data_IF_717804009624
#
_entry.id   IF_717804009624
#
_cell.length_a   1.000
_cell.length_b   1.000
_cell.length_c   1.000
_cell.angle_alpha   90.00
_cell.angle_beta   90.00
_cell.angle_gamma   90.00
#
_symmetry.space_group_name_H-M   'P 1'
#
loop_
_entity.id
_entity.type
_entity.pdbx_description
1 polymer ?
#
# COMPACT_ATOMS: atom_id res chain seq x y z
N UNK A 1 -32.73 -3.80 -13.14
CA UNK A 1 -31.72 -3.56 -14.17
C UNK A 1 -30.65 -5.04 -13.65
N UNK A 2 -30.06 -5.34 -14.29
CA UNK A 2 -28.86 -6.43 -13.60
C UNK A 2 -27.92 -5.36 -13.71
N UNK A 3 -27.55 -4.88 -12.40
CA UNK A 3 -26.02 -4.21 -12.62
C UNK A 3 -24.54 -5.77 -12.92
N UNK A 4 -24.41 -5.26 -14.22
CA UNK A 4 -22.94 -5.78 -14.76
C UNK A 4 -21.98 -5.43 -13.34
N UNK A 5 -21.69 -6.77 -12.81
CA UNK A 5 -20.52 -7.11 -11.82
C UNK A 5 -19.01 -6.05 -12.71
N UNK A 6 -18.40 -5.43 -12.65
CA UNK A 6 -17.15 -4.92 -12.56
C UNK A 6 -16.07 -5.51 -13.17
N UNK A 7 -15.85 -5.51 -14.49
CA UNK A 7 -14.39 -6.24 -14.49
C UNK A 7 -13.16 -5.61 -14.05
N UNK A 8 -12.49 -6.62 -13.00
CA UNK A 8 -11.59 -6.09 -12.04
C UNK A 8 -10.02 -6.40 -12.02
N UNK A 9 -8.85 -6.06 -12.20
CA UNK A 9 -7.85 -6.24 -12.34
C UNK A 9 -7.07 -5.73 -11.13
N UNK A 10 -6.20 -6.78 -10.61
CA UNK A 10 -5.13 -6.45 -10.18
C UNK A 10 -3.47 -6.73 -10.37
N UNK A 11 -3.40 -5.36 -10.60
CA UNK A 11 -2.02 -4.71 -11.37
C UNK A 11 -0.73 -5.05 -9.91
N UNK A 12 0.30 -5.57 -9.83
CA UNK A 12 1.61 -5.35 -9.32
C UNK A 12 2.66 -5.53 -10.15
N UNK A 13 3.70 -4.01 -10.19
CA UNK A 13 4.53 -4.04 -10.73
C UNK A 13 6.04 -4.30 -9.67
N UNK A 14 7.09 -5.13 -9.77
CA UNK A 14 8.35 -5.27 -9.15
C UNK A 14 9.45 -4.64 -10.39
N UNK A 15 10.36 -4.72 -9.48
CA UNK A 15 11.58 -4.15 -10.58
C UNK A 15 11.99 -5.47 -11.20
N UNK A 16 12.72 -5.10 -12.49
CA UNK A 16 13.33 -6.51 -13.18
C UNK A 16 14.20 -7.67 -12.32
N UNK A 17 15.07 -7.33 -11.31
CA UNK A 17 16.19 -7.71 -10.72
C UNK A 17 15.28 -8.23 -9.36
N UNK A 18 13.72 -7.77 -8.74
CA UNK A 18 13.16 -8.44 -7.33
C UNK A 18 13.42 -10.01 -7.65
N UNK A 19 13.85 -10.52 -6.78
CA UNK A 19 13.43 -11.91 -6.13
C UNK A 19 12.28 -12.08 -5.50
N UNK A 20 11.55 -12.79 -6.36
CA UNK A 20 9.76 -13.45 -6.07
C UNK A 20 9.48 -13.73 -4.90
N UNK A 21 10.58 -14.67 -4.69
CA UNK A 21 10.28 -15.97 -3.48
C UNK A 21 10.79 -14.75 -2.07
N UNK A 22 11.34 -13.74 -2.02
CA UNK A 22 11.55 -12.54 -0.77
C UNK A 22 10.16 -12.06 -0.45
N UNK A 23 9.13 -12.26 -1.41
CA UNK A 23 7.73 -11.64 -1.01
C UNK A 23 6.30 -13.03 -1.46
N UNK A 24 6.78 -14.22 -1.54
CA UNK A 24 5.83 -15.47 -1.84
C UNK A 24 4.78 -15.04 -0.95
N UNK A 25 4.65 -15.10 -0.06
CA UNK A 25 3.46 -15.33 1.08
C UNK A 25 2.44 -13.90 0.69
N UNK A 26 3.22 -12.63 0.59
CA UNK A 26 2.29 -11.62 0.03
C UNK A 26 1.56 -11.45 -1.28
N UNK A 27 2.32 -12.00 -1.68
CA UNK A 27 1.77 -11.87 -3.42
C UNK A 27 0.73 -13.25 -3.84
N UNK A 28 1.50 -14.33 -2.63
CA UNK A 28 -0.18 -15.12 -2.98
C UNK A 28 -1.41 -14.93 -2.41
N UNK A 29 -0.99 -14.49 -1.50
CA UNK A 29 -2.09 -13.98 -0.93
C UNK A 29 -3.07 -12.67 -1.46
N UNK A 30 -2.53 -11.93 -2.36
CA UNK A 30 -3.24 -11.17 -3.40
C UNK A 30 -3.71 -11.68 -4.72
N UNK A 31 -3.07 -12.80 -5.31
CA UNK A 31 -3.01 -13.80 -5.91
C UNK A 31 -4.73 -14.71 -5.71
N UNK A 32 -4.62 -15.14 -4.44
CA UNK A 32 -5.76 -16.11 -3.88
C UNK A 32 -6.62 -15.13 -3.99
N UNK A 33 -6.59 -13.56 -3.41
CA UNK A 33 -7.85 -13.33 -3.29
C UNK A 33 -8.51 -12.71 -3.90
N UNK A 34 -7.27 -12.21 -5.98
CA UNK A 34 -8.00 -12.39 -7.03
C UNK A 34 -8.74 -13.05 -7.58
N UNK A 35 -8.68 -14.60 -7.36
CA UNK A 35 -8.94 -15.76 -7.83
C UNK A 35 -10.49 -15.95 -7.24
N UNK A 36 -10.44 -15.60 -5.76
CA UNK A 36 -11.41 -15.95 -5.31
C UNK A 36 -12.83 -15.18 -5.68
N UNK A 37 -12.56 -13.61 -5.83
CA UNK A 37 -13.22 -12.66 -6.22
C UNK A 37 -13.54 -12.30 -8.00
N UNK A 38 -12.55 -13.64 -8.99
CA UNK A 38 -12.87 -13.63 -10.14
C UNK A 38 -11.59 -12.54 -11.13
N UNK A 39 -11.27 -11.84 -9.86
CA UNK A 39 -10.43 -10.56 -10.62
C UNK A 39 -9.29 -11.11 -11.50
N UNK A 40 -8.91 -10.13 -12.50
CA UNK A 40 -7.50 -10.71 -13.56
C UNK A 40 -6.29 -10.05 -11.73
N UNK A 41 -5.43 -11.08 -12.55
CA UNK A 41 -4.42 -10.67 -11.46
C UNK A 41 -3.27 -10.37 -12.38
N UNK A 42 -2.48 -9.26 -12.54
CA UNK A 42 -1.37 -9.32 -13.67
C UNK A 42 -0.14 -9.24 -12.76
N UNK A 43 1.06 -9.58 -12.88
CA UNK A 43 2.66 -9.43 -12.09
C UNK A 43 2.97 -8.63 -12.99
N UNK A 44 4.11 -7.54 -12.98
CA UNK A 44 4.68 -6.89 -14.46
C UNK A 44 6.14 -7.19 -13.67
N UNK A 45 7.22 -7.42 -14.50
CA UNK A 45 8.43 -6.99 -14.62
C UNK A 45 8.93 -5.87 -14.69
N UNK A 46 9.37 -4.63 -14.31
CA UNK A 46 9.58 -3.44 -15.10
C UNK A 46 10.79 -3.20 -15.69
N UNK A 47 11.49 -3.99 -16.32
CA UNK A 47 12.18 -3.82 -17.50
C UNK A 47 13.07 -2.66 -18.13
N UNK A 48 12.05 -1.57 -17.28
CA UNK A 48 12.29 -0.22 -18.35
C UNK A 48 11.89 -0.31 -19.58
N UNK A 49 11.61 0.94 -20.53
CA UNK A 49 10.87 1.16 -21.25
C UNK A 49 12.23 0.51 -22.95
N UNK A 50 10.97 -0.09 -23.83
CA UNK A 50 11.38 -1.20 -24.42
C UNK A 50 11.64 0.21 -26.16
N UNK A 51 11.45 0.92 -25.97
CA UNK A 51 11.15 2.90 -26.63
C UNK A 51 11.33 3.59 -25.81
N UNK A 52 11.75 4.95 -26.54
CA UNK A 52 11.82 5.94 -25.42
C UNK A 52 10.77 6.50 -25.40
N UNK A 53 10.21 6.52 -24.06
CA UNK A 53 9.26 7.15 -23.36
C UNK A 53 8.73 8.29 -23.96
N UNK A 54 7.54 8.77 -24.61
CA UNK A 54 6.86 9.53 -25.19
C UNK A 54 6.60 10.93 -24.41
N UNK A 55 6.03 10.11 -23.04
CA UNK A 55 5.60 10.85 -22.64
C UNK A 55 6.63 11.91 -21.38
N UNK A 56 6.26 13.11 -21.19
CA UNK A 56 6.80 14.54 -21.08
C UNK A 56 6.44 14.05 -19.53
N UNK A 57 5.59 14.05 -19.07
CA UNK A 57 4.86 14.14 -17.64
C UNK A 57 5.81 13.02 -16.80
N UNK A 58 6.33 13.33 -16.03
CA UNK A 58 7.05 12.40 -15.14
C UNK A 58 5.87 12.11 -13.85
N UNK A 59 5.27 12.83 -13.69
CA UNK A 59 4.47 12.69 -12.05
C UNK A 59 3.09 12.62 -12.40
N UNK A 60 2.39 11.91 -12.08
CA UNK A 60 0.64 11.83 -11.87
C UNK A 60 0.18 13.13 -11.84
N UNK A 61 0.28 14.02 -11.00
CA UNK A 61 0.03 15.59 -10.86
C UNK A 61 0.11 16.14 -12.19
N UNK A 62 1.09 16.08 -13.01
CA UNK A 62 1.51 16.92 -14.52
C UNK A 62 0.86 16.50 -15.03
N UNK A 63 0.73 15.25 -15.47
CA UNK A 63 -0.48 14.62 -16.42
C UNK A 63 -1.91 15.01 -16.38
N UNK A 64 -2.37 15.25 -14.65
CA UNK A 64 -3.28 16.23 -14.47
C UNK A 64 -3.50 17.69 -14.49
N UNK A 65 -2.59 18.04 -15.06
CA UNK A 65 -2.08 19.63 -15.22
C UNK A 65 -2.08 20.39 -13.55
N UNK A 66 -1.64 19.45 -12.67
CA UNK A 66 -1.57 20.30 -11.50
C UNK A 66 -0.07 20.66 -11.11
N UNK A 67 0.17 21.83 -11.84
CA UNK A 67 1.75 22.27 -11.88
C UNK A 67 1.82 23.25 -11.00
N UNK A 68 3.04 22.89 -10.48
CA UNK A 68 3.25 23.77 -9.11
C UNK A 68 5.14 24.14 -9.59
N UNK A 69 5.82 24.94 -9.70
CA UNK A 69 7.01 25.37 -9.81
C UNK A 69 7.91 24.59 -9.05
N UNK A 70 7.33 25.65 -7.35
CA UNK A 70 7.93 25.45 -6.23
C UNK A 70 7.99 23.41 -5.77
N UNK A 71 6.92 22.69 -5.97
CA UNK A 71 6.76 21.31 -6.38
C UNK A 71 8.37 20.76 -6.74
N UNK A 72 8.08 20.81 -8.61
CA UNK A 72 9.03 20.28 -9.27
C UNK A 72 10.44 21.19 -8.67
N UNK A 73 10.89 21.97 -8.62
CA UNK A 73 11.71 23.08 -8.01
C UNK A 73 12.67 21.73 -6.61
N UNK A 74 12.11 21.84 -5.91
CA UNK A 74 12.35 20.51 -4.75
C UNK A 74 12.89 19.23 -5.41
N UNK A 75 11.71 18.97 -5.74
CA UNK A 75 12.54 17.46 -6.47
C UNK A 75 13.45 17.65 -7.47
N UNK A 76 14.07 18.50 -8.30
CA UNK A 76 15.04 18.61 -9.29
C UNK A 76 16.56 18.88 -8.14
N UNK A 77 16.41 19.47 -6.85
CA UNK A 77 17.17 20.05 -6.06
C UNK A 77 17.32 19.05 -5.01
N UNK A 78 16.62 18.14 -4.83
CA UNK A 78 16.48 16.72 -3.83
C UNK A 78 18.18 16.15 -3.96
N UNK A 79 18.53 16.05 -2.47
CA UNK A 79 19.61 15.13 -1.81
C UNK A 79 19.42 14.41 -0.99
N UNK A 80 18.69 14.31 -0.40
CA UNK A 80 17.94 13.85 0.82
C UNK A 80 16.42 13.09 0.54
N UNK A 81 16.86 12.27 1.99
CA UNK A 81 15.24 11.63 2.51
C UNK A 81 13.93 12.85 3.06
N UNK A 82 14.80 13.80 3.67
CA UNK A 82 14.25 15.03 4.33
C UNK A 82 13.67 15.58 2.67
N UNK A 83 14.32 16.06 1.73
CA UNK A 83 14.16 16.72 0.94
C UNK A 83 13.04 16.46 -0.07
N UNK A 84 13.10 14.81 -0.40
CA UNK A 84 12.18 13.63 -0.94
C UNK A 84 10.71 13.78 0.00
N UNK A 85 10.85 13.92 1.11
CA UNK A 85 8.93 14.39 1.62
C UNK A 85 8.81 15.62 1.75
N UNK A 86 9.52 16.62 1.61
CA UNK A 86 8.82 17.99 1.39
C UNK A 86 8.36 17.85 -0.21
N UNK A 87 8.98 17.58 -1.20
CA UNK A 87 8.43 17.15 -2.41
C UNK A 87 6.79 16.40 -2.17
N UNK A 88 6.92 14.98 -1.57
CA UNK A 88 5.83 14.88 -1.82
C UNK A 88 4.71 14.96 -0.81
N UNK A 89 5.14 15.97 0.37
CA UNK A 89 4.23 16.37 0.92
C UNK A 89 3.58 18.20 -0.13
N UNK A 90 3.94 18.52 -0.89
CA UNK A 90 3.97 19.35 -1.77
C UNK A 90 3.39 18.76 -2.58
N UNK A 91 2.99 17.81 -3.34
CA UNK A 91 2.62 17.05 -4.26
C UNK A 91 0.96 16.08 -3.65
N UNK A 92 1.38 15.75 -2.59
CA UNK A 92 0.21 15.38 -1.82
C UNK A 92 -0.92 16.32 -1.90
N UNK A 93 -0.56 17.56 -0.91
CA UNK A 93 -1.36 19.15 -1.09
C UNK A 93 -2.26 19.18 -2.13
N UNK A 94 -1.16 19.41 -3.55
CA UNK A 94 -2.09 19.64 -4.74
C UNK A 94 -2.91 18.28 -5.00
N UNK A 95 -2.76 17.31 -4.73
CA UNK A 95 -3.81 16.13 -5.45
C UNK A 95 -5.61 16.49 -4.54
N UNK A 96 -4.84 16.07 -3.27
CA UNK A 96 -5.76 16.66 -2.24
C UNK A 96 -6.75 18.07 -2.80
N UNK A 97 -6.38 18.90 -2.59
CA UNK A 97 -7.40 20.24 -2.84
C UNK A 97 -7.38 19.89 -4.66
N UNK A 98 -7.50 19.37 -5.28
CA UNK A 98 -8.04 18.94 -6.61
C UNK A 98 -8.91 17.80 -6.96
N UNK A 99 -8.75 16.91 -5.89
CA UNK A 99 -9.44 15.97 -5.76
C UNK A 99 -11.24 15.66 -6.09
N UNK A 100 -11.70 16.88 -5.72
CA UNK A 100 -13.24 17.13 -5.97
C UNK A 100 -13.35 17.53 -7.69
N UNK A 101 -12.18 17.90 -7.86
CA UNK A 101 -12.41 18.80 -9.33
C UNK A 101 -11.69 17.91 -10.55
N UNK A 102 -11.00 16.94 -10.85
CA UNK A 102 -10.76 16.47 -11.46
C UNK A 102 -10.75 14.67 -11.66
N UNK A 103 -10.71 14.57 -10.71
CA UNK A 103 -10.59 12.81 -10.56
C UNK A 103 -11.65 11.88 -11.01
N UNK A 104 -12.32 11.86 -12.04
CA UNK A 104 -13.99 10.91 -12.54
C UNK A 104 -13.35 9.57 -12.56
N UNK A 105 -12.08 9.10 -13.24
CA UNK A 105 -11.62 7.80 -13.33
C UNK A 105 -10.35 7.36 -11.93
N UNK A 106 -10.16 8.21 -11.38
CA UNK A 106 -9.04 7.88 -10.60
C UNK A 106 -9.61 8.63 -8.93
N UNK A 107 -9.40 7.54 -7.96
CA UNK A 107 -10.00 7.66 -6.48
C UNK A 107 -8.64 7.45 -5.92
N UNK A 108 -8.27 8.62 -4.85
CA UNK A 108 -7.35 8.65 -3.63
C UNK A 108 -7.87 8.57 -2.65
N UNK A 109 -7.34 7.25 -1.83
CA UNK A 109 -7.39 7.46 -0.67
C UNK A 109 -6.95 7.73 0.58
N UNK A 110 -7.53 8.43 1.58
CA UNK A 110 -6.73 8.73 2.45
C UNK A 110 -5.99 7.95 2.74
N UNK A 111 -4.87 8.14 3.76
CA UNK A 111 -3.68 7.44 4.87
C UNK A 111 -4.71 6.33 5.70
N UNK A 112 -4.56 5.51 5.92
CA UNK A 112 -5.20 4.73 7.03
C UNK A 112 -6.45 4.01 6.11
N UNK A 113 -6.83 4.25 5.40
CA UNK A 113 -8.19 4.14 4.95
C UNK A 113 -8.00 3.22 3.60
N UNK A 114 -7.16 2.97 3.45
CA UNK A 114 -6.73 2.10 2.08
C UNK A 114 -6.81 0.53 2.19
N UNK A 115 -6.45 -0.16 0.85
CA UNK A 115 -7.50 -1.88 1.15
C UNK A 115 -5.87 -2.70 0.97
N UNK A 116 -4.82 -1.99 1.59
CA UNK A 116 -3.63 -2.80 1.76
C UNK A 116 -2.93 -1.62 3.18
N UNK A 117 -2.39 -2.04 4.17
CA UNK A 117 -1.41 -1.64 4.93
C UNK A 117 -0.13 -2.18 5.39
N UNK A 118 0.94 -1.91 5.71
CA UNK A 118 1.98 -2.58 6.03
C UNK A 118 1.63 -3.24 7.52
N UNK A 119 2.07 -3.99 8.40
CA UNK A 119 1.93 -4.77 9.04
C UNK A 119 2.63 -4.70 10.82
N UNK A 120 3.87 -3.79 10.43
CA UNK A 120 4.44 -2.92 11.74
C UNK A 120 3.28 -2.41 12.56
N UNK A 121 2.54 -1.75 11.37
CA UNK A 121 1.51 -0.58 11.62
C UNK A 121 -0.02 -1.22 13.05
N UNK A 122 0.54 -2.50 13.23
CA UNK A 122 -0.75 -2.93 14.09
C UNK A 122 -0.56 -4.09 14.68
N UNK A 123 1.48 -4.04 14.89
CA UNK A 123 1.96 -5.54 15.17
C UNK A 123 1.63 -6.78 14.27
N UNK A 124 1.43 -6.66 13.47
CA UNK A 124 0.91 -7.60 12.49
C UNK A 124 -0.62 -8.63 12.70
N UNK A 125 -1.02 -7.58 13.76
CA UNK A 125 -2.40 -8.14 14.24
C UNK A 125 -3.34 -7.71 12.86
N UNK A 126 -4.79 -8.62 12.59
CA UNK A 126 -5.28 -8.32 11.48
C UNK A 126 -6.57 -8.88 11.87
N UNK A 127 -7.75 -7.91 11.17
CA UNK A 127 -9.35 -7.54 11.34
C UNK A 127 -9.55 -8.60 10.43
N UNK A 128 -11.25 -9.25 10.00
CA UNK A 128 -11.07 -9.21 8.28
C UNK A 128 -12.90 -8.46 8.27
N UNK A 129 -12.79 -8.01 9.60
CA UNK A 129 -13.76 -6.21 9.13
C UNK A 129 -12.98 -4.97 8.63
N UNK A 130 -11.84 -4.87 9.06
CA UNK A 130 -10.90 -3.87 8.64
C UNK A 130 -10.09 -3.85 7.48
N UNK A 131 -9.05 -5.07 7.17
CA UNK A 131 -8.10 -5.22 6.37
C UNK A 131 -9.04 -6.11 5.60
N UNK A 132 -8.03 -5.84 4.29
CA UNK A 132 -7.94 -6.86 3.09
C UNK A 132 -6.83 -7.58 2.02
N UNK A 133 -6.29 -6.48 1.84
CA UNK A 133 -4.77 -8.07 1.63
C UNK A 133 -3.48 -7.17 2.00
N UNK A 134 -2.83 -8.71 2.23
CA UNK A 134 -1.14 -7.55 2.54
C UNK A 134 -0.62 -7.66 1.22
N UNK A 135 0.66 -6.45 1.16
CA UNK A 135 1.32 -6.05 -0.21
C UNK A 135 3.16 -5.83 0.45
N UNK A 136 3.94 -6.53 -0.05
CA UNK A 136 5.32 -5.87 0.49
C UNK A 136 5.93 -6.17 1.44
N UNK A 137 5.86 -7.70 2.19
CA UNK A 137 6.49 -8.07 3.18
C UNK A 137 7.29 -9.16 2.46
N UNK A 138 8.78 -8.69 3.10
CA UNK A 138 9.34 -9.98 2.76
C UNK A 138 9.59 -10.92 3.83
N UNK A 139 10.10 -12.05 3.00
CA UNK A 139 10.29 -13.49 3.95
C UNK A 139 11.34 -13.26 4.78
N UNK A 140 12.81 -12.65 4.25
CA UNK A 140 13.50 -12.23 5.13
C UNK A 140 13.36 -11.73 6.39
N UNK A 141 12.27 -10.85 6.79
CA UNK A 141 11.64 -10.07 7.80
C UNK A 141 10.45 -10.84 8.70
N UNK A 142 10.37 -12.25 8.01
CA UNK A 142 9.19 -13.53 8.82
C UNK A 142 9.74 -13.68 10.52
N UNK A 143 8.54 -13.43 10.99
CA UNK A 143 8.99 -14.31 12.29
C UNK A 143 7.86 -15.12 12.86
N UNK A 144 8.35 -15.75 13.99
CA UNK A 144 7.64 -16.88 14.48
C UNK A 144 6.16 -16.30 14.96
N UNK A 145 4.93 -16.73 15.60
CA UNK A 145 3.88 -15.72 15.70
C UNK A 145 4.67 -16.04 17.09
N UNK A 146 4.41 -14.89 17.97
CA UNK A 146 4.32 -15.12 19.25
C UNK A 146 3.48 -16.24 20.10
N UNK A 147 3.97 -16.70 21.30
CA UNK A 147 2.87 -17.60 22.32
C UNK A 147 1.85 -16.41 23.26
N UNK A 148 2.40 -15.34 23.60
CA UNK A 148 1.62 -14.05 24.36
C UNK A 148 0.68 -13.12 22.98
N UNK A 149 0.12 -12.74 23.89
CA UNK A 149 -1.15 -11.65 23.12
C UNK A 149 -0.52 -10.36 22.54
N UNK A 150 -0.46 -10.05 21.55
CA UNK A 150 -0.35 -9.11 20.90
C UNK A 150 -0.60 -7.63 21.25
N UNK A 151 -0.14 -6.70 21.16
CA UNK A 151 -0.93 -5.26 21.49
C UNK A 151 -0.65 -4.85 19.65
N UNK A 152 -2.14 -4.21 19.28
CA UNK A 152 -2.34 -3.34 18.39
C UNK A 152 -1.44 -1.96 18.22
N UNK A 153 -0.53 -2.33 18.07
CA UNK A 153 0.51 -0.89 18.20
C UNK A 153 1.70 -0.94 17.33
N UNK A 154 1.80 0.08 16.78
CA UNK A 154 3.35 0.47 15.56
C UNK A 154 4.51 -0.40 16.80
N UNK A 155 5.51 -1.26 15.44
CA UNK A 155 5.96 -2.18 15.84
C UNK A 155 7.60 -1.44 14.89
N UNK A 156 8.68 -2.34 15.16
CA UNK A 156 9.85 -2.20 14.03
C UNK A 156 9.35 -2.71 12.60
N UNK A 157 9.68 -1.80 11.79
CA UNK A 157 9.41 -2.04 10.28
C UNK A 157 10.42 -3.30 9.71
N UNK A 158 11.12 -3.83 10.50
CA UNK A 158 11.88 -5.17 9.92
C UNK A 158 11.78 -6.57 10.25
N UNK A 159 10.10 -6.78 10.61
CA UNK A 159 9.72 -7.33 11.44
C UNK A 159 7.86 -7.85 10.66
N UNK A 160 7.58 -9.41 10.83
CA UNK A 160 5.95 -9.27 10.74
C UNK A 160 6.06 -10.26 11.04
N UNK A 161 4.63 -11.00 11.54
CA UNK A 161 4.03 -12.68 12.05
C UNK A 161 2.82 -12.43 10.82
N UNK A 162 3.36 -14.06 10.21
CA UNK A 162 2.07 -14.06 9.55
C UNK A 162 0.91 -14.33 9.93
N UNK A 163 -0.13 -13.66 9.13
CA UNK A 163 -1.57 -13.62 9.90
C UNK A 163 -2.54 -14.91 9.27
N UNK A 164 -1.30 -16.02 8.12
CA UNK A 164 -1.63 -16.80 7.87
C UNK A 164 -1.47 -17.79 8.33
N UNK A 165 -2.14 -19.03 8.77
CA UNK A 165 -2.15 -20.35 9.71
C UNK A 165 -1.31 -21.17 8.97
N UNK A 166 -0.78 -20.84 7.49
CA UNK A 166 -0.33 -22.26 6.72
C UNK A 166 0.09 -21.34 5.23
N UNK A 167 0.09 -22.20 4.39
CA UNK A 167 0.65 -22.07 3.06
C UNK A 167 -0.19 -21.63 1.84
N UNK A 168 -0.27 -21.02 1.17
CA UNK A 168 -0.99 -21.00 -0.07
C UNK A 168 -1.00 -21.65 -0.89
N UNK A 169 -1.67 -22.35 -1.37
CA UNK A 169 -2.09 -23.81 -2.59
C UNK A 169 -3.05 -22.56 -3.54
N UNK A 170 -2.81 -21.35 -4.66
CA UNK A 170 -3.37 -20.57 -5.22
C UNK A 170 -4.54 -21.23 -6.30
N UNK A 171 -3.95 -22.61 -6.33
CA UNK A 171 -5.21 -23.21 -7.25
C UNK A 171 -6.17 -23.38 -6.97
N UNK A 172 -6.21 -23.50 -5.72
CA UNK A 172 -7.34 -23.91 -4.72
C UNK A 172 -7.64 -23.10 -4.17
N UNK A 173 -7.58 -21.64 -4.49
CA UNK A 173 -8.57 -20.87 -3.87
C UNK A 173 -9.43 -20.51 -4.14
N UNK A 174 -10.83 -20.56 -3.46
CA UNK A 174 -11.84 -20.51 -4.03
C UNK A 174 -12.92 -19.70 -2.86
N UNK A 175 -14.27 -19.15 -2.76
CA UNK A 175 -14.97 -18.41 -1.75
C UNK A 175 -15.42 -19.84 -0.43
N UNK A 176 -15.34 -20.98 -0.62
CA UNK A 176 -15.46 -21.80 -0.22
C UNK A 176 -14.34 -22.51 0.73
N UNK A 177 -13.09 -22.45 0.06
CA UNK A 177 -11.35 -22.98 0.55
C UNK A 177 -11.04 -22.44 1.86
N UNK A 178 -10.00 -23.25 2.20
CA UNK A 178 -9.66 -22.93 3.46
C UNK A 178 -8.47 -22.33 3.30
N UNK A 179 -7.98 -21.95 2.05
CA UNK A 179 -6.10 -21.47 2.06
C UNK A 179 -5.94 -20.16 2.35
N UNK A 180 -7.23 -19.57 2.83
CA UNK A 180 -7.22 -18.11 3.71
C UNK A 180 -7.27 -18.65 4.89
N UNK A 181 -6.89 -19.24 5.59
CA UNK A 181 -7.37 -19.37 7.46
C UNK A 181 -6.43 -18.44 7.76
N UNK A 182 -6.59 -17.08 8.43
CA UNK A 182 -6.04 -16.42 9.39
C UNK A 182 -5.74 -17.21 10.71
N UNK A 183 -4.33 -16.80 11.06
CA UNK A 183 -3.94 -17.48 12.40
C UNK A 183 -4.47 -16.23 13.48
N UNK A 184 -5.60 -17.28 14.03
CA UNK A 184 -6.45 -16.61 15.55
C UNK A 184 -5.47 -15.98 16.09
N UNK A 185 -4.40 -16.46 16.34
CA UNK A 185 -3.80 -15.21 17.84
C UNK A 185 -3.42 -14.07 17.08
N UNK A 186 -3.41 -13.89 15.61
CA UNK A 186 -2.97 -12.43 15.67
C UNK A 186 -4.09 -11.99 14.74
N UNK A 187 -5.51 -12.30 15.27
CA UNK A 187 -6.74 -11.86 14.95
C UNK A 187 -6.84 -10.49 16.51
N UNK A 188 -6.79 -9.27 15.87
CA UNK A 188 -6.80 -8.51 16.61
C UNK A 188 -8.44 -7.72 16.99
N UNK A 189 -8.37 -7.01 17.89
CA UNK A 189 -9.35 -6.46 18.50
C UNK A 189 -9.64 -5.33 17.30
N UNK A 190 -11.19 -5.39 16.67
CA UNK A 190 -11.48 -3.99 15.26
C UNK A 190 -11.15 -2.47 15.84
N UNK A 191 -11.50 -2.23 17.16
CA UNK A 191 -11.53 -0.73 17.59
C UNK A 191 -9.75 -0.60 18.01
N UNK A 192 -9.04 -1.41 18.34
CA UNK A 192 -7.62 -1.41 18.48
C UNK A 192 -7.11 -1.09 17.48
N UNK A 193 -7.17 -1.86 16.57
CA UNK A 193 -6.76 -1.81 14.99
C UNK A 193 -7.18 -0.73 14.18
N UNK A 194 -8.35 0.16 14.66
CA UNK A 194 -8.42 1.03 13.99
C UNK A 194 -7.77 2.39 14.58
N UNK A 195 -7.82 2.37 16.04
CA UNK A 195 -7.40 3.42 16.48
C UNK A 195 -6.24 3.58 16.47
N UNK A 196 -5.06 1.89 16.67
CA UNK A 196 -3.73 2.31 15.78
C UNK A 196 -3.47 2.96 14.37
N UNK A 197 -4.35 2.59 13.73
CA UNK A 197 -4.37 3.01 12.07
C UNK A 197 -4.58 4.90 11.92
N UNK A 198 -5.65 4.96 12.63
CA UNK A 198 -5.92 6.56 13.05
C UNK A 198 -5.10 7.47 13.47
N UNK A 199 -4.38 6.88 14.66
CA UNK A 199 -3.09 7.05 15.10
C UNK A 199 -1.84 7.56 13.98
N UNK A 200 -1.89 6.64 13.20
CA UNK A 200 -0.85 6.71 12.52
C UNK A 200 -1.51 7.67 11.06
N UNK A 201 -2.28 7.55 11.06
CA UNK A 201 -2.60 9.06 9.57
C UNK A 201 -2.76 10.30 10.80
N UNK A 202 -3.19 10.61 11.69
CA UNK A 202 -2.87 11.60 12.33
C UNK A 202 -1.47 12.27 11.80
N UNK A 203 -0.72 11.07 12.80
CA UNK A 203 1.01 11.58 12.95
C UNK A 203 1.36 11.70 11.50
N UNK A 204 1.15 11.51 10.22
CA UNK A 204 1.43 11.47 9.05
C UNK A 204 0.95 12.76 8.61
N UNK A 205 -0.64 13.27 8.99
CA UNK A 205 -1.00 14.77 8.93
C UNK A 205 0.51 15.86 9.38
N UNK A 206 0.63 15.49 10.53
CA UNK A 206 1.33 16.26 11.29
C UNK A 206 2.60 16.41 10.42
N UNK A 207 3.48 15.32 10.27
CA UNK A 207 4.61 15.34 9.03
C UNK A 207 4.75 16.35 8.01
N UNK A 208 2.99 15.86 6.86
CA UNK A 208 2.82 16.62 6.07
C UNK A 208 2.72 17.91 6.45
N UNK A 209 2.34 18.63 7.42
CA UNK A 209 2.40 20.07 7.81
C UNK A 209 3.55 20.61 8.18
N UNK A 210 4.72 19.68 8.79
CA UNK A 210 5.56 20.41 9.22
C UNK A 210 6.58 20.28 7.32
N UNK A 211 6.10 19.41 6.85
CA UNK A 211 7.14 19.38 5.66
C UNK A 211 6.71 20.36 4.62
N UNK A 212 5.43 21.12 4.56
CA UNK A 212 4.76 21.53 3.79
C UNK A 212 5.45 23.20 4.27
N UNK A 213 5.42 23.66 5.85
CA UNK A 213 6.18 24.81 6.21
C UNK A 213 7.59 25.09 5.95
N UNK A 214 8.20 23.91 5.25
CA UNK A 214 9.94 24.03 4.70
C UNK A 214 9.82 24.17 3.38
N UNK A 215 8.71 24.29 2.40
CA UNK A 215 8.90 24.21 0.71
C UNK A 215 9.58 25.68 0.27
N UNK A 216 9.79 26.87 1.39
CA UNK A 216 9.75 28.02 1.12
C UNK A 216 11.61 28.10 1.65
N UNK A 217 12.13 27.14 2.04
CA UNK A 217 13.12 26.78 2.24
C UNK A 217 14.17 26.38 1.24
N UNK A 218 13.50 26.08 0.25
CA UNK A 218 14.31 25.43 -1.18
C UNK A 218 13.91 26.60 -2.28
#
# INVERSE_FOLDING_TARGET
MRHKNPKVAILVVVSNGTDLEEYRISLDSVKCYARIHGYQFILIRDTGPNETCQQKDLFLAQKLQLYSRNCLKIFKNSKSFEDLFIFEACIRNLLENAENRIFQKIKILPKGRSWVRDGWITNSQWSRHVDFMLHGWKMSQLRETPKWVLKSIPTARNQWFSPFSGEFHVEKCTESNSTWYYDVKLIGDVEEIQKSLRKMADNVEVMKKKALAKINNF
#
